data_IF_086501223572
#
_entry.id   IF_086501223572
#
_cell.length_a   1.000
_cell.length_b   1.000
_cell.length_c   1.000
_cell.angle_alpha   90.00
_cell.angle_beta   90.00
_cell.angle_gamma   90.00
#
_symmetry.space_group_name_H-M   'P 1'
#
loop_
_entity.id
_entity.type
_entity.pdbx_description
1 polymer ?
#
# COMPACT_ATOMS: atom_id res chain seq x y z
N UNK A 1 10.62 -27.77 8.95
CA UNK A 1 11.08 -27.62 7.60
C UNK A 1 12.45 -26.34 7.99
N UNK A 2 13.61 -26.19 7.26
CA UNK A 2 14.31 -25.04 7.04
C UNK A 2 13.77 -24.15 6.15
N UNK A 3 12.96 -23.15 6.64
CA UNK A 3 12.35 -22.41 5.27
C UNK A 3 13.42 -21.55 4.61
N UNK A 4 14.50 -21.97 4.84
CA UNK A 4 15.82 -20.99 4.19
C UNK A 4 17.03 -22.25 4.46
N UNK A 5 17.72 -21.87 3.00
CA UNK A 5 19.27 -22.86 3.23
C UNK A 5 19.91 -22.01 3.71
N UNK A 6 20.75 -23.57 4.66
CA UNK A 6 21.78 -23.24 5.14
C UNK A 6 23.13 -22.31 5.10
N UNK A 7 23.00 -22.19 3.41
CA UNK A 7 24.34 -21.07 3.35
C UNK A 7 23.51 -20.31 2.53
N UNK A 8 23.69 -18.90 1.97
CA UNK A 8 23.40 -18.22 1.08
C UNK A 8 24.60 -17.76 0.39
N UNK A 9 25.00 -17.99 -1.19
CA UNK A 9 25.88 -18.13 -1.87
C UNK A 9 25.37 -16.93 -2.65
N UNK A 10 26.38 -15.55 -2.51
CA UNK A 10 26.74 -14.40 -3.10
C UNK A 10 27.57 -14.44 -3.87
N UNK A 11 27.54 -13.92 -4.96
CA UNK A 11 28.65 -13.70 -6.25
C UNK A 11 29.71 -12.84 -5.62
N UNK A 12 30.50 -13.57 -6.04
CA UNK A 12 31.78 -12.20 -5.73
C UNK A 12 32.03 -11.34 -6.82
N UNK A 13 31.47 -10.99 -7.88
CA UNK A 13 31.65 -9.80 -9.11
C UNK A 13 30.16 -8.88 -8.17
N UNK A 14 29.41 -9.48 -7.76
CA UNK A 14 28.21 -8.60 -7.52
C UNK A 14 28.46 -8.03 -5.92
N UNK A 15 29.16 -8.94 -4.98
CA UNK A 15 29.80 -8.36 -4.06
C UNK A 15 30.77 -7.18 -3.79
N UNK A 16 31.52 -7.09 -4.99
CA UNK A 16 32.38 -6.16 -5.55
C UNK A 16 32.00 -5.28 -6.30
N UNK A 17 31.37 -4.96 -6.31
CA UNK A 17 30.45 -4.00 -7.16
C UNK A 17 30.21 -3.26 -6.77
N UNK A 18 30.21 -1.74 -7.65
CA UNK A 18 30.18 -0.20 -6.47
C UNK A 18 29.08 -0.23 -6.55
N UNK A 19 27.16 -0.99 -7.14
CA UNK A 19 26.03 -0.97 -6.34
C UNK A 19 25.94 -1.68 -5.21
N UNK A 20 26.77 -2.22 -4.49
CA UNK A 20 26.64 -3.35 -3.51
C UNK A 20 27.15 -2.29 -2.50
N UNK A 21 28.62 -1.91 -2.60
CA UNK A 21 29.12 -1.48 -1.97
C UNK A 21 29.04 0.49 -1.28
N UNK A 22 27.64 0.67 -2.11
CA UNK A 22 26.72 1.79 -1.74
C UNK A 22 25.39 1.57 -1.27
N UNK A 23 25.28 0.42 -1.10
CA UNK A 23 23.81 -0.13 0.10
C UNK A 23 23.61 0.40 1.29
N UNK A 24 23.01 0.37 2.21
CA UNK A 24 23.41 0.91 3.35
C UNK A 24 23.32 -0.72 4.19
N UNK A 25 23.45 -0.49 5.47
CA UNK A 25 23.85 -1.97 6.25
C UNK A 25 22.11 -2.67 5.87
N UNK A 26 21.42 -1.94 6.25
CA UNK A 26 19.84 -2.39 6.29
C UNK A 26 19.53 -3.26 5.13
N UNK A 27 20.01 -2.72 4.15
CA UNK A 27 19.61 -3.18 3.06
C UNK A 27 20.64 -4.13 1.85
N UNK A 28 21.79 -4.13 2.34
CA UNK A 28 22.62 -5.83 2.61
C UNK A 28 21.87 -6.59 2.85
N UNK A 29 21.26 -6.50 4.33
CA UNK A 29 20.59 -7.44 5.11
C UNK A 29 19.28 -7.74 4.28
N UNK A 30 18.42 -7.24 4.20
CA UNK A 30 17.50 -7.71 3.22
C UNK A 30 18.13 -8.35 2.20
N UNK A 31 18.90 -7.89 0.88
CA UNK A 31 19.51 -8.29 -0.16
C UNK A 31 19.52 -9.94 -0.03
N UNK A 32 20.37 -10.15 1.35
CA UNK A 32 20.74 -11.43 1.51
C UNK A 32 19.40 -12.29 2.00
N UNK A 33 18.39 -11.60 2.58
CA UNK A 33 17.00 -12.57 2.62
C UNK A 33 16.59 -12.72 1.49
N UNK A 34 16.09 -12.03 0.64
CA UNK A 34 15.72 -12.52 -0.64
C UNK A 34 16.86 -13.10 -1.69
N UNK A 35 18.06 -13.21 -1.14
CA UNK A 35 18.85 -14.33 -2.03
C UNK A 35 18.82 -15.46 -1.24
N UNK A 36 18.22 -15.47 -0.43
CA UNK A 36 18.60 -17.15 0.42
C UNK A 36 16.50 -17.23 0.38
N UNK A 37 15.85 -16.33 -0.19
CA UNK A 37 14.35 -16.81 -0.24
C UNK A 37 14.27 -17.38 -1.64
N UNK A 38 15.23 -17.26 -2.86
CA UNK A 38 15.03 -17.86 -4.06
C UNK A 38 15.28 -18.90 -4.29
N UNK A 39 14.68 -19.71 -5.19
CA UNK A 39 14.70 -21.21 -5.67
C UNK A 39 15.62 -21.05 -6.74
N UNK A 40 16.66 -21.65 -6.62
CA UNK A 40 17.67 -22.02 -7.73
C UNK A 40 17.40 -23.54 -8.75
N UNK A 41 17.23 -23.46 -9.71
CA UNK A 41 17.36 -24.60 -10.44
C UNK A 41 18.30 -24.60 -11.50
N UNK A 42 19.31 -25.93 -11.94
CA UNK A 42 19.95 -25.90 -12.56
C UNK A 42 19.68 -26.20 -14.05
N UNK A 43 19.59 -25.69 -15.71
CA UNK A 43 19.22 -25.84 -16.38
C UNK A 43 20.29 -26.47 -17.60
N UNK A 44 20.32 -27.39 -18.61
CA UNK A 44 21.14 -27.83 -19.39
C UNK A 44 21.91 -28.85 -19.29
N UNK A 45 22.82 -28.76 -20.29
CA UNK A 45 23.55 -30.15 -20.31
C UNK A 45 24.72 -30.50 -18.73
N UNK A 46 25.01 -31.42 -18.42
CA UNK A 46 25.48 -32.04 -17.77
C UNK A 46 27.57 -31.40 -17.84
N UNK A 47 27.66 -29.94 -17.23
CA UNK A 47 29.09 -29.67 -17.34
C UNK A 47 28.53 -27.78 -17.78
N UNK A 48 27.66 -28.30 -18.69
CA UNK A 48 27.34 -26.25 -18.82
C UNK A 48 25.94 -25.84 -18.42
N UNK A 49 26.00 -26.43 -17.32
CA UNK A 49 24.58 -26.27 -16.35
C UNK A 49 24.48 -24.62 -16.35
N UNK A 50 23.62 -23.90 -16.73
CA UNK A 50 22.79 -22.11 -15.88
C UNK A 50 22.23 -22.68 -15.19
N UNK A 51 22.37 -21.65 -14.16
CA UNK A 51 21.80 -21.15 -12.75
C UNK A 51 19.94 -20.24 -12.84
N UNK A 52 19.58 -20.95 -13.02
CA UNK A 52 18.12 -19.79 -12.80
C UNK A 52 17.15 -19.81 -12.12
N UNK A 53 16.55 -18.78 -11.87
CA UNK A 53 15.70 -18.64 -10.43
C UNK A 53 14.53 -18.70 -11.25
N UNK A 54 13.64 -19.65 -10.37
CA UNK A 54 12.61 -20.90 -10.80
C UNK A 54 11.10 -19.61 -10.48
N UNK A 55 11.94 -18.96 -9.18
CA UNK A 55 10.65 -18.60 -8.65
C UNK A 55 10.62 -16.60 -8.84
N UNK A 56 11.42 -16.26 -9.65
CA UNK A 56 11.90 -15.08 -9.56
C UNK A 56 10.55 -14.24 -10.26
N UNK A 57 9.87 -13.30 -9.61
CA UNK A 57 8.78 -12.54 -9.28
C UNK A 57 7.92 -12.97 -9.18
N UNK A 58 8.49 -14.08 -8.43
CA UNK A 58 7.16 -14.66 -7.06
C UNK A 58 7.82 -14.61 -5.78
N UNK A 59 8.76 -13.88 -5.82
CA UNK A 59 9.74 -13.66 -4.37
C UNK A 59 8.24 -13.01 -3.20
N UNK A 60 8.25 -13.73 -2.44
CA UNK A 60 7.10 -12.63 -1.09
C UNK A 60 8.29 -12.79 -0.22
N UNK A 61 8.32 -11.40 0.46
CA UNK A 61 8.48 -11.01 1.72
C UNK A 61 7.77 -9.94 2.20
N UNK A 62 7.57 -10.25 3.36
CA UNK A 62 6.03 -9.32 4.18
C UNK A 62 6.38 -8.33 4.69
N UNK A 63 6.35 -7.24 5.27
CA UNK A 63 6.32 -6.64 6.54
C UNK A 63 6.17 -7.28 7.92
N UNK A 64 5.33 -7.64 8.18
CA UNK A 64 5.48 -8.59 9.45
C UNK A 64 6.18 -9.32 9.45
N UNK A 65 6.80 -10.31 8.53
CA UNK A 65 7.61 -11.21 8.72
C UNK A 65 9.01 -10.14 8.84
N UNK A 66 9.45 -9.40 7.65
CA UNK A 66 10.30 -8.73 8.52
C UNK A 66 10.81 -8.24 9.53
N UNK A 67 9.22 -8.07 10.43
CA UNK A 67 9.28 -7.51 11.86
C UNK A 67 10.09 -8.76 13.17
N UNK A 68 8.77 -9.49 12.64
CA UNK A 68 8.73 -10.61 13.27
C UNK A 68 9.98 -12.17 13.12
N UNK A 69 10.82 -11.87 12.31
CA UNK A 69 11.56 -13.32 12.08
C UNK A 69 12.93 -12.14 12.29
N UNK A 70 13.17 -11.35 11.29
CA UNK A 70 14.31 -9.90 11.49
C UNK A 70 14.88 -9.18 12.42
N UNK A 71 13.59 -8.87 13.18
CA UNK A 71 13.60 -7.44 14.02
C UNK A 71 14.18 -6.47 13.10
N UNK A 72 13.37 -6.38 11.96
CA UNK A 72 13.26 -4.91 10.69
C UNK A 72 12.64 -4.35 10.71
N UNK A 73 12.13 -3.42 11.33
CA UNK A 73 10.73 -2.48 11.67
C UNK A 73 10.22 -2.17 10.01
N UNK A 74 9.30 -2.03 9.89
CA UNK A 74 8.78 -1.71 9.00
C UNK A 74 8.74 -0.72 7.93
N UNK A 75 9.22 0.75 8.39
CA UNK A 75 10.18 1.68 8.14
C UNK A 75 11.18 1.35 7.37
N UNK A 76 12.15 0.67 8.32
CA UNK A 76 13.46 0.37 7.91
C UNK A 76 14.03 -0.30 6.60
N UNK A 77 12.39 -1.18 6.71
CA UNK A 77 12.46 -1.84 5.53
C UNK A 77 12.00 -1.55 4.44
N UNK A 78 11.11 -0.66 4.16
CA UNK A 78 10.12 0.03 2.97
C UNK A 78 11.71 0.73 2.36
N UNK A 79 12.88 1.43 3.33
CA UNK A 79 14.07 2.16 2.91
C UNK A 79 14.70 1.44 2.38
N UNK A 80 15.00 0.33 2.71
CA UNK A 80 15.71 -1.06 2.24
C UNK A 80 15.32 -1.04 1.11
N UNK A 81 14.08 -1.68 0.42
CA UNK A 81 13.29 -2.13 -0.40
C UNK A 81 14.11 -0.71 -1.42
N UNK A 82 13.59 0.51 -0.97
CA UNK A 82 13.50 1.78 -1.73
C UNK A 82 15.03 1.65 -2.79
N UNK A 83 16.24 1.28 -1.41
CA UNK A 83 17.13 1.69 -1.52
C UNK A 83 17.78 0.07 -2.59
N UNK A 84 17.43 -0.59 -2.70
CA UNK A 84 17.81 -2.03 -3.51
C UNK A 84 16.87 -1.90 -4.54
N UNK A 85 15.75 -0.73 -4.73
CA UNK A 85 15.49 -0.83 -6.54
C UNK A 85 16.31 0.28 -6.94
N UNK A 86 16.67 1.61 -6.54
CA UNK A 86 17.53 2.63 -6.73
C UNK A 86 18.57 1.37 -7.38
N UNK A 87 19.24 1.04 -6.43
CA UNK A 87 20.83 0.72 -7.17
C UNK A 87 20.36 -0.64 -8.19
N UNK A 88 19.27 -1.25 -8.80
CA UNK A 88 18.75 -1.89 -10.10
C UNK A 88 18.74 -3.57 -9.17
N UNK A 89 19.12 -3.59 -7.70
CA UNK A 89 19.39 -4.88 -7.65
C UNK A 89 17.68 -6.05 -7.78
N UNK A 90 16.48 -4.91 -7.07
CA UNK A 90 15.02 -5.83 -7.35
C UNK A 90 14.06 -4.94 -8.30
N UNK A 91 13.27 -5.50 -8.43
CA UNK A 91 12.12 -4.62 -9.42
C UNK A 91 10.55 -5.58 -8.17
N UNK A 92 9.62 -4.85 -8.24
CA UNK A 92 8.15 -5.10 -7.75
C UNK A 92 7.31 -5.42 -8.98
N UNK A 93 6.91 -6.64 -8.75
CA UNK A 93 6.69 -7.49 -10.09
C UNK A 93 4.89 -6.81 -10.38
N UNK A 94 4.39 -7.05 -8.89
CA UNK A 94 2.74 -6.65 -8.67
C UNK A 94 2.85 -5.75 -7.62
N UNK A 95 2.51 -4.53 -8.08
CA UNK A 95 2.19 -2.82 -6.68
C UNK A 95 0.78 -2.88 -7.05
N UNK A 96 -0.34 -3.33 -6.55
CA UNK A 96 -1.89 -3.18 -6.64
C UNK A 96 -2.02 -1.61 -5.80
N UNK A 97 -2.58 -1.17 -7.05
CA UNK A 97 -2.80 0.67 -6.83
C UNK A 97 -4.03 1.02 -6.06
N UNK A 98 -4.33 0.45 -5.31
CA UNK A 98 -5.56 0.23 -4.49
C UNK A 98 -5.07 0.33 -3.11
N UNK A 99 -3.74 -0.05 -2.83
CA UNK A 99 -3.32 -0.49 -1.44
C UNK A 99 -3.95 -0.90 -0.53
N UNK A 100 -5.02 -1.78 -0.30
CA UNK A 100 -5.95 -2.60 -0.24
C UNK A 100 -5.81 -4.03 -0.38
N UNK A 101 -4.17 -4.90 -0.74
CA UNK A 101 -4.16 -5.87 -1.36
C UNK A 101 -3.83 -6.84 0.15
N UNK A 102 -4.83 -7.95 -0.03
CA UNK A 102 -4.81 -9.18 0.99
C UNK A 102 -3.50 -10.42 0.60
N UNK A 103 -3.33 -9.68 -0.57
CA UNK A 103 -2.08 -10.34 -1.38
C UNK A 103 -0.39 -9.87 -0.81
N UNK A 104 0.77 -10.13 -1.12
CA UNK A 104 1.52 -9.85 -0.44
C UNK A 104 2.25 -9.36 -2.03
N UNK A 105 3.17 -8.51 -1.92
CA UNK A 105 4.29 -7.80 -2.94
C UNK A 105 5.09 -8.77 -3.27
N UNK A 106 5.13 -9.02 -4.80
CA UNK A 106 6.07 -9.69 -5.19
C UNK A 106 6.88 -9.38 -5.55
N UNK A 107 8.39 -9.83 -5.74
CA UNK A 107 9.49 -9.52 -6.31
C UNK A 107 10.45 -10.13 -6.92
N UNK A 108 11.11 -9.68 -7.86
CA UNK A 108 11.76 -9.88 -8.77
C UNK A 108 13.36 -9.57 -8.75
N UNK A 109 14.14 -10.65 -8.74
CA UNK A 109 15.79 -10.15 -8.52
C UNK A 109 16.29 -9.61 -10.17
N UNK A 110 17.20 -8.64 -10.41
CA UNK A 110 17.30 -8.20 -11.15
C UNK A 110 18.77 -8.24 -11.32
N UNK A 111 19.43 -7.85 -12.45
CA UNK A 111 20.73 -7.82 -12.57
C UNK A 111 21.28 -6.25 -13.27
N UNK A 112 20.02 -5.10 -13.37
CA UNK A 112 20.52 -4.00 -13.19
C UNK A 112 21.48 -3.31 -12.71
N UNK A 113 21.88 -4.08 -11.94
CA UNK A 113 22.95 -3.70 -10.81
C UNK A 113 24.47 -3.66 -11.70
N UNK A 114 24.51 -4.39 -12.84
CA UNK A 114 25.93 -3.97 -13.59
C UNK A 114 26.32 -2.85 -14.08
N UNK A 115 24.87 -2.54 -14.46
CA UNK A 115 24.81 -0.91 -15.48
C UNK A 115 25.42 -0.03 -14.15
N UNK A 116 25.29 -0.25 -13.14
CA UNK A 116 24.89 1.27 -11.92
C UNK A 116 26.45 2.19 -12.44
N UNK A 117 25.89 3.09 -11.89
CA UNK A 117 26.89 4.13 -11.98
C UNK A 117 27.52 4.62 -13.63
N UNK A 118 27.11 3.77 -14.86
CA UNK A 118 27.42 3.73 -16.40
C UNK A 118 26.06 4.27 -16.99
N UNK A 119 26.69 5.09 -17.62
CA UNK A 119 25.18 6.02 -19.49
C UNK A 119 24.47 5.42 -19.54
N UNK A 120 24.34 3.47 -19.22
CA UNK A 120 23.43 2.92 -19.48
C UNK A 120 22.30 2.50 -18.46
N UNK A 121 22.87 3.24 -17.07
CA UNK A 121 22.17 2.53 -15.47
C UNK A 121 20.81 3.89 -15.94
N UNK A 122 19.64 3.08 -15.92
CA UNK A 122 18.33 3.39 -15.91
C UNK A 122 17.93 3.58 -14.27
N UNK A 123 18.06 4.51 -13.76
CA UNK A 123 17.26 4.74 -12.26
C UNK A 123 16.14 4.56 -12.53
N UNK A 124 15.84 3.41 -11.46
CA UNK A 124 14.66 3.11 -11.13
C UNK A 124 13.87 3.05 -9.52
N UNK A 125 13.14 4.80 -9.64
CA UNK A 125 12.32 5.08 -8.52
C UNK A 125 11.30 4.26 -8.41
N UNK A 126 10.60 3.09 -7.26
CA UNK A 126 9.96 3.11 -7.01
C UNK A 126 8.40 4.43 -6.92
N UNK A 127 7.45 4.22 -8.10
CA UNK A 127 6.85 5.56 -8.11
C UNK A 127 6.02 5.71 -6.54
N UNK A 128 6.99 6.96 -6.12
CA UNK A 128 6.07 7.07 -4.57
C UNK A 128 4.82 7.02 -4.67
N UNK A 129 4.30 6.66 -4.41
CA UNK A 129 2.77 6.96 -4.14
C UNK A 129 2.02 8.11 -3.71
N UNK A 130 1.49 8.76 -4.50
CA UNK A 130 1.10 10.41 -3.88
C UNK A 130 0.60 10.13 -3.10
N UNK A 131 1.13 10.57 -2.14
CA UNK A 131 0.40 10.21 -0.61
C UNK A 131 -0.75 11.59 -0.62
N UNK A 132 -1.71 11.74 -1.80
CA UNK A 132 -2.82 12.40 -1.26
C UNK A 132 -3.22 11.93 0.17
N UNK A 133 -2.98 12.66 0.91
CA UNK A 133 -3.48 12.30 2.19
C UNK A 133 -5.45 12.26 2.18
N UNK A 134 -5.80 11.36 2.24
CA UNK A 134 -6.95 11.17 1.70
C UNK A 134 -7.75 11.95 0.22
N UNK A 135 -8.71 10.91 -0.06
CA UNK A 135 -9.20 10.72 -1.58
C UNK A 135 -7.89 9.53 -2.57
N UNK A 136 -8.89 8.60 -2.04
CA UNK A 136 -9.09 7.44 -3.61
C UNK A 136 -9.59 8.09 -4.42
N UNK A 137 -9.36 8.14 -5.86
CA UNK A 137 -9.51 8.55 -7.43
C UNK A 137 -10.09 7.34 -7.89
N UNK A 138 -11.21 6.90 -7.94
CA UNK A 138 -11.87 6.07 -8.10
C UNK A 138 -11.88 6.18 -9.67
N UNK A 139 -11.68 7.76 -10.54
CA UNK A 139 -11.88 8.32 -11.87
C UNK A 139 -11.19 7.63 -13.08
N UNK A 140 -10.03 6.82 -12.43
CA UNK A 140 -9.24 5.61 -13.93
C UNK A 140 -8.97 4.29 -13.18
N UNK A 141 -10.23 3.80 -13.23
CA UNK A 141 -10.24 2.19 -13.22
C UNK A 141 -10.29 1.26 -14.20
N UNK A 142 -9.24 1.01 -14.93
CA UNK A 142 -9.19 0.47 -16.24
C UNK A 142 -10.51 -0.63 -16.04
N UNK A 143 -11.37 -0.56 -17.22
CA UNK A 143 -12.66 -1.56 -17.69
C UNK A 143 -12.33 -2.88 -16.95
N UNK A 144 -10.82 -3.59 -17.22
CA UNK A 144 -10.66 -4.64 -17.23
C UNK A 144 -10.95 -5.14 -15.66
N UNK A 145 -11.02 -4.33 -14.66
CA UNK A 145 -11.07 -4.48 -13.07
C UNK A 145 -12.58 -4.47 -12.96
N UNK A 146 -13.67 -3.93 -13.63
CA UNK A 146 -14.69 -3.65 -12.96
C UNK A 146 -15.61 -4.79 -12.21
N UNK A 147 -14.91 -6.22 -12.79
CA UNK A 147 -15.55 -7.69 -12.63
C UNK A 147 -15.23 -8.31 -11.02
N UNK A 148 -13.95 -7.92 -10.99
CA UNK A 148 -13.03 -7.87 -9.63
C UNK A 148 -14.25 -7.87 -8.03
N UNK A 149 -14.67 -8.93 -7.82
CA UNK A 149 -15.26 -8.59 -6.63
C UNK A 149 -14.52 -8.46 -4.99
N UNK A 150 -14.53 -7.10 -4.75
CA UNK A 150 -13.49 -6.53 -3.57
C UNK A 150 -14.44 -6.60 -2.39
N UNK A 151 -13.63 -7.96 -1.69
CA UNK A 151 -14.03 -8.40 -0.14
C UNK A 151 -14.10 -7.52 1.05
N UNK A 152 -15.07 -6.51 0.46
CA UNK A 152 -14.96 -5.51 1.71
C UNK A 152 -16.85 -4.76 1.26
N UNK A 153 -17.92 -5.78 1.46
CA UNK A 153 -19.12 -5.23 0.88
C UNK A 153 -20.04 -4.64 2.46
N UNK A 154 -19.46 -4.65 3.11
CA UNK A 154 -20.73 -4.56 4.62
C UNK A 154 -19.79 -3.34 5.55
N UNK A 155 -20.44 -2.20 5.91
CA UNK A 155 -20.04 -1.44 7.39
C UNK A 155 -20.74 -0.10 7.29
N UNK A 156 -20.51 0.97 7.50
CA UNK A 156 -21.27 2.11 7.97
C UNK A 156 -20.66 3.68 6.93
N UNK A 157 -21.29 4.02 6.77
CA UNK A 157 -21.25 5.81 6.36
C UNK A 157 -22.02 6.96 7.29
N UNK A 158 -20.58 7.27 8.06
CA UNK A 158 -21.35 8.80 8.67
C UNK A 158 -20.83 10.08 8.41
N UNK A 159 -21.75 10.38 9.15
CA UNK A 159 -21.58 12.28 8.95
C UNK A 159 -21.33 12.70 10.68
N UNK A 160 -20.16 13.44 10.74
CA UNK A 160 -20.13 13.68 11.92
C UNK A 160 -19.61 15.27 11.30
N UNK A 161 -20.30 16.08 12.27
CA UNK A 161 -20.53 17.63 12.35
C UNK A 161 -19.44 18.00 13.81
N UNK A 162 -18.41 19.30 13.20
CA UNK A 162 -17.89 19.96 14.14
C UNK A 162 -18.84 21.01 14.49
N UNK A 163 -18.85 20.88 16.32
CA UNK A 163 -19.30 22.22 16.67
C UNK A 163 -20.80 21.80 15.83
N UNK A 164 -22.18 23.27 16.86
CA UNK A 164 -23.24 23.30 16.10
C UNK A 164 -23.53 24.01 15.02
N UNK A 165 -22.63 24.39 14.12
CA UNK A 165 -22.57 24.82 12.98
C UNK A 165 -21.33 24.89 11.89
N UNK A 166 -20.16 24.25 12.29
CA UNK A 166 -19.39 24.11 11.56
C UNK A 166 -19.22 22.89 10.82
N UNK A 167 -17.51 22.64 10.22
CA UNK A 167 -17.68 21.34 9.20
C UNK A 167 -18.50 20.05 9.14
N UNK A 168 -18.72 19.51 8.07
CA UNK A 168 -19.30 18.05 8.33
C UNK A 168 -18.07 17.06 7.43
N UNK A 169 -17.96 16.17 8.85
CA UNK A 169 -16.86 15.28 7.87
C UNK A 169 -17.59 13.86 7.74
N UNK A 170 -17.51 13.60 6.26
CA UNK A 170 -18.32 12.66 5.64
C UNK A 170 -17.22 11.46 5.46
N UNK A 171 -17.21 10.21 6.22
CA UNK A 171 -16.20 9.12 6.07
C UNK A 171 -17.23 7.70 5.85
N UNK A 172 -16.33 6.46 6.09
CA UNK A 172 -16.43 5.02 5.96
C UNK A 172 -15.61 4.71 7.61
N UNK A 173 -16.28 3.50 7.98
CA UNK A 173 -15.89 2.48 9.08
C UNK A 173 -16.40 1.23 8.82
N UNK A 174 -15.64 0.14 8.97
CA UNK A 174 -16.27 -1.14 8.78
C UNK A 174 -17.20 -1.75 10.36
N UNK A 175 -16.43 -1.30 11.37
CA UNK A 175 -16.82 -2.08 12.12
C UNK A 175 -17.70 -1.13 13.39
N UNK A 176 -17.08 0.11 13.65
CA UNK A 176 -17.62 0.62 14.84
C UNK A 176 -17.45 2.02 14.54
N UNK A 177 -18.65 3.18 14.10
CA UNK A 177 -18.32 4.67 14.03
C UNK A 177 -18.20 5.24 15.54
N UNK A 178 -18.38 4.47 16.28
CA UNK A 178 -18.03 5.42 17.54
C UNK A 178 -16.53 5.07 18.52
N UNK A 179 -15.92 4.46 17.71
CA UNK A 179 -14.53 4.33 17.80
C UNK A 179 -13.86 5.34 17.20
N UNK A 180 -14.42 5.39 15.77
CA UNK A 180 -13.62 6.37 14.84
C UNK A 180 -14.05 7.98 15.25
N UNK A 181 -15.11 8.11 16.07
CA UNK A 181 -15.85 9.34 16.40
C UNK A 181 -14.66 9.84 17.22
N UNK A 182 -14.36 9.14 18.59
CA UNK A 182 -13.44 8.91 19.41
C UNK A 182 -12.02 9.89 18.82
N UNK A 183 -11.85 9.01 17.68
CA UNK A 183 -9.82 8.83 17.25
C UNK A 183 -9.57 10.26 16.91
N UNK A 184 -10.75 11.03 16.34
CA UNK A 184 -11.07 12.40 15.69
C UNK A 184 -11.24 13.40 16.20
N UNK A 185 -12.25 13.25 17.54
CA UNK A 185 -12.04 14.15 18.51
C UNK A 185 -10.69 14.35 19.26
N UNK A 186 -9.99 13.29 19.18
CA UNK A 186 -8.69 13.85 19.86
C UNK A 186 -7.45 15.17 19.32
N UNK A 187 -8.08 15.04 17.84
CA UNK A 187 -7.60 16.05 17.09
C UNK A 187 -8.40 17.86 16.94
N UNK A 188 -9.45 17.60 17.43
CA UNK A 188 -9.97 19.07 17.26
C UNK A 188 -10.25 19.46 18.96
N UNK A 189 -10.27 20.30 18.86
CA UNK A 189 -10.79 20.85 20.58
C UNK A 189 -12.43 21.57 20.42
N UNK A 190 -12.75 21.29 18.99
CA UNK A 190 -14.42 21.29 18.90
C UNK A 190 -15.30 20.13 19.32
N UNK A 191 -16.38 20.00 20.07
CA UNK A 191 -17.19 19.34 20.18
C UNK A 191 -17.72 18.24 19.05
N UNK A 192 -17.73 17.47 18.44
CA UNK A 192 -18.19 16.46 17.45
C UNK A 192 -19.24 15.32 17.66
N UNK A 193 -20.44 16.24 16.54
CA UNK A 193 -21.72 15.37 16.77
C UNK A 193 -22.10 14.37 15.89
N UNK A 194 -22.65 13.26 16.10
CA UNK A 194 -23.02 12.54 14.87
C UNK A 194 -24.27 12.79 14.29
N UNK A 195 -24.46 13.66 12.78
CA UNK A 195 -25.52 13.88 12.53
C UNK A 195 -26.31 12.81 12.10
N UNK A 196 -25.68 11.48 11.53
CA UNK A 196 -25.90 9.84 11.03
C UNK A 196 -25.31 9.05 10.05
N UNK A 197 -25.88 8.05 10.84
CA UNK A 197 -25.06 6.75 10.04
C UNK A 197 -25.97 5.86 9.12
N UNK A 198 -25.30 5.85 8.12
CA UNK A 198 -26.05 4.45 7.29
C UNK A 198 -25.53 3.52 7.01
N UNK A 199 -25.86 2.42 6.94
CA UNK A 199 -25.14 0.81 6.86
C UNK A 199 -24.89 0.86 5.30
N UNK A 200 -24.29 0.26 5.27
CA UNK A 200 -23.43 -0.35 3.68
C UNK A 200 -23.54 -1.41 3.64
N UNK A 201 -24.00 -1.79 2.12
CA UNK A 201 -23.50 -3.17 1.61
C UNK A 201 -22.11 -3.14 0.21
N UNK A 202 -22.01 -1.77 0.29
CA UNK A 202 -20.83 -1.71 -0.32
C UNK A 202 -19.93 -0.14 -0.08
N UNK A 203 -19.71 -0.34 0.91
CA UNK A 203 -18.68 0.96 1.52
C UNK A 203 -17.98 1.57 0.76
N UNK A 204 -17.66 1.52 -0.02
CA UNK A 204 -16.80 2.21 -1.24
C UNK A 204 -17.39 3.32 -2.13
N UNK A 205 -18.57 2.22 -2.74
CA UNK A 205 -19.48 2.68 -3.69
C UNK A 205 -20.40 3.69 -2.65
N UNK A 206 -20.70 3.91 -1.96
CA UNK A 206 -21.81 4.72 -1.06
C UNK A 206 -20.95 5.68 -0.23
N UNK A 207 -19.89 5.68 -0.35
CA UNK A 207 -19.14 6.59 0.20
C UNK A 207 -18.41 7.96 -1.13
N UNK A 208 -18.45 7.21 -2.04
CA UNK A 208 -17.90 7.69 -3.13
C UNK A 208 -19.13 8.54 -3.51
N UNK A 209 -19.86 7.97 -3.49
CA UNK A 209 -21.46 8.83 -3.74
C UNK A 209 -21.62 9.85 -2.95
N UNK A 210 -21.70 9.76 -1.70
CA UNK A 210 -21.94 11.14 -0.86
C UNK A 210 -21.07 12.05 -1.16
N UNK A 211 -19.49 11.47 -1.28
CA UNK A 211 -18.55 12.55 -1.80
C UNK A 211 -18.28 13.00 -2.86
N UNK A 212 -19.11 12.23 -4.17
CA UNK A 212 -19.47 13.01 -5.53
C UNK A 212 -20.51 14.33 -4.90
N UNK A 213 -21.84 13.90 -4.77
CA UNK A 213 -23.12 14.36 -4.36
C UNK A 213 -22.65 15.80 -3.77
N UNK A 214 -21.40 15.87 -2.57
CA UNK A 214 -21.64 17.17 -1.91
C UNK A 214 -19.75 17.74 -2.37
N UNK A 215 -19.28 17.08 -3.93
CA UNK A 215 -18.16 17.89 -3.97
C UNK A 215 -17.75 19.20 -4.34
N UNK A 216 -19.07 19.75 -4.73
CA UNK A 216 -18.79 21.22 -4.58
C UNK A 216 -18.63 22.26 -3.45
N UNK A 217 -19.16 21.75 -2.36
CA UNK A 217 -19.29 22.00 -0.60
C UNK A 217 -17.81 21.51 -0.51
N UNK A 218 -17.07 20.64 -0.78
CA UNK A 218 -16.05 20.09 -0.16
C UNK A 218 -14.77 21.43 0.05
N UNK A 219 -14.79 21.34 1.29
CA UNK A 219 -13.40 22.85 2.06
C UNK A 219 -12.33 21.79 2.14
N UNK A 220 -11.94 20.69 2.77
CA UNK A 220 -10.80 20.66 2.63
C UNK A 220 -10.82 19.00 3.14
N UNK A 221 -10.06 18.10 2.06
CA UNK A 221 -10.42 16.72 2.29
C UNK A 221 -11.69 16.10 2.22
N UNK A 222 -11.91 15.42 3.61
CA UNK A 222 -13.03 14.87 4.00
C UNK A 222 -13.99 15.34 4.57
N UNK A 223 -14.05 16.73 4.73
CA UNK A 223 -15.03 18.08 4.84
C UNK A 223 -15.47 18.68 4.38
N UNK A 224 -16.55 19.28 4.50
CA UNK A 224 -17.45 19.72 3.86
C UNK A 224 -18.21 20.88 4.60
N UNK A 225 -18.85 21.98 3.68
CA UNK A 225 -19.66 23.02 4.21
C UNK A 225 -21.04 22.53 4.08
N UNK A 226 -21.61 22.11 5.00
CA UNK A 226 -22.99 21.24 4.23
C UNK A 226 -24.01 22.72 4.78
N UNK A 227 -25.18 22.96 4.10
CA UNK A 227 -25.89 23.84 4.47
C UNK A 227 -27.36 23.13 5.06
N UNK A 228 -28.33 24.03 6.16
CA UNK A 228 -29.17 22.93 6.47
C UNK A 228 -30.59 22.72 5.80
N UNK A 229 -30.35 22.75 4.50
CA UNK A 229 -31.21 22.06 3.75
C UNK A 229 -29.91 20.23 3.60
N UNK A 230 -28.82 20.49 2.70
CA UNK A 230 -27.77 18.94 2.82
C UNK A 230 -28.46 18.66 3.97
N UNK A 231 -28.42 19.07 5.39
CA UNK A 231 -28.29 18.46 6.74
C UNK A 231 -29.73 17.76 6.72
N UNK A 232 -30.61 18.20 6.35
CA UNK A 232 -32.26 18.24 6.82
C UNK A 232 -32.28 17.12 5.29
N UNK A 233 -31.52 17.13 3.90
CA UNK A 233 -31.74 16.13 3.34
C UNK A 233 -31.05 14.66 4.04
N UNK A 234 -29.82 15.03 4.37
CA UNK A 234 -28.82 13.39 5.34
C UNK A 234 -30.45 13.12 6.62
N UNK A 235 -30.56 14.01 7.01
CA UNK A 235 -31.60 13.25 7.81
C UNK A 235 -32.52 12.95 7.30
N UNK A 236 -33.52 13.03 6.60
CA UNK A 236 -34.45 12.61 6.23
C UNK A 236 -34.17 11.37 5.24
N UNK A 237 -33.03 11.14 4.48
CA UNK A 237 -32.56 10.28 3.94
C UNK A 237 -32.49 9.04 4.89
N UNK A 238 -31.58 9.18 5.96
CA UNK A 238 -31.41 7.97 6.68
C UNK A 238 -32.73 8.04 7.46
N UNK A 239 -33.86 8.59 7.64
CA UNK A 239 -34.72 8.06 8.30
C UNK A 239 -35.56 7.10 7.55
N UNK A 240 -35.60 7.26 6.03
CA UNK A 240 -35.93 6.39 4.88
C UNK A 240 -35.43 5.35 4.83
N UNK A 241 -33.89 4.79 5.52
CA UNK A 241 -32.98 3.77 5.05
C UNK A 241 -33.00 3.00 6.63
#
# INVERSE_FOLDING_TARGET
MKEHPSVIVIDWFLAHSKSYSTLTGASHLVLTIFWGKRQIDKTGKKGHERVIIKNNGKIVFTYKEAEIKYGISARRFNRAIDNLIEHGFISIVNTNPYGISTEPNLYQLENYWQDYGTKKFKERLRARKIREIGFCKYSNINEEYKNYKFKIDTGYIYFIQEGSKGLVKIGCSQNNVKSRLRQIAISTPFNLEIIGVIKSNNILKDELFYHTKFAHKRIKREWFKLNLQDMLWIKNYIKKH
#
